data_IF_937006061142
#
_entry.id   IF_937006061142
#
_cell.length_a   1.000
_cell.length_b   1.000
_cell.length_c   1.000
_cell.angle_alpha   90.00
_cell.angle_beta   90.00
_cell.angle_gamma   90.00
#
_symmetry.space_group_name_H-M   'P 1'
#
loop_
_entity.id
_entity.type
_entity.pdbx_description
1 polymer ?
#
# COMPACT_ATOMS: atom_id res chain seq x y z
N UNK A 1 -0.62 6.45 15.24
CA UNK A 1 -1.73 6.48 13.57
C UNK A 1 -0.88 5.91 12.28
N UNK A 2 0.43 5.71 12.30
CA UNK A 2 1.18 4.72 10.94
C UNK A 2 0.74 3.14 11.54
N UNK A 3 0.91 3.18 12.66
CA UNK A 3 0.41 1.65 12.75
C UNK A 3 -0.59 0.78 12.33
N UNK A 4 -1.97 2.49 11.68
CA UNK A 4 -3.31 1.79 11.44
C UNK A 4 -3.36 1.83 9.87
N UNK A 5 -2.63 1.79 9.21
CA UNK A 5 -2.24 2.11 8.42
C UNK A 5 -1.73 0.51 7.22
N UNK A 6 -2.70 -0.05 6.32
CA UNK A 6 -2.66 -1.22 5.75
C UNK A 6 -1.46 -1.80 4.86
N UNK A 7 -0.83 -0.68 4.37
CA UNK A 7 0.12 -0.79 3.67
C UNK A 7 2.26 -1.11 4.97
N UNK A 8 1.13 -0.27 6.17
CA UNK A 8 2.87 -0.67 7.03
C UNK A 8 2.29 -2.01 7.52
N UNK A 9 1.09 -2.49 8.07
CA UNK A 9 0.89 -3.90 7.78
C UNK A 9 1.26 -4.94 6.83
N UNK A 10 0.83 -4.54 5.78
CA UNK A 10 1.09 -5.77 5.33
C UNK A 10 2.80 -5.15 4.79
N UNK A 11 3.84 -4.88 4.91
CA UNK A 11 5.15 -4.62 5.11
C UNK A 11 5.69 -5.63 6.96
N UNK A 12 5.03 -4.92 7.55
CA UNK A 12 4.91 -5.83 8.95
C UNK A 12 5.24 -7.57 8.44
N UNK A 13 3.64 -7.39 8.25
CA UNK A 13 3.76 -9.06 7.92
C UNK A 13 4.40 -9.95 6.58
N UNK A 14 5.01 -9.08 6.02
CA UNK A 14 5.86 -9.51 5.01
C UNK A 14 7.29 -9.53 6.06
N UNK A 15 7.74 -8.84 6.43
CA UNK A 15 8.75 -9.26 7.50
C UNK A 15 8.91 -10.28 7.94
N UNK A 16 7.58 -10.84 8.94
CA UNK A 16 7.50 -11.86 9.72
C UNK A 16 7.19 -12.69 9.12
N UNK A 17 6.90 -12.80 7.74
CA UNK A 17 6.66 -14.07 7.17
C UNK A 17 8.42 -14.23 6.01
N UNK A 18 8.79 -13.20 6.03
CA UNK A 18 10.76 -13.52 5.90
C UNK A 18 11.08 -14.05 6.94
N UNK A 19 10.94 -14.05 8.04
CA UNK A 19 11.35 -14.16 9.56
C UNK A 19 11.78 -15.52 9.88
N UNK A 20 10.34 -15.99 9.24
CA UNK A 20 9.73 -17.44 9.57
C UNK A 20 10.15 -18.68 8.82
N UNK A 21 10.15 -18.03 7.24
CA UNK A 21 10.94 -18.54 6.18
C UNK A 21 12.66 -19.03 6.39
N UNK A 22 13.35 -17.59 7.28
CA UNK A 22 14.31 -18.26 8.10
C UNK A 22 14.39 -19.18 9.29
N UNK A 23 13.94 -19.00 9.88
CA UNK A 23 13.85 -20.25 10.73
C UNK A 23 13.15 -21.43 10.15
N UNK A 24 12.51 -21.57 9.22
CA UNK A 24 12.19 -22.75 7.85
C UNK A 24 13.80 -23.61 7.68
N UNK A 25 14.43 -22.42 7.06
CA UNK A 25 15.59 -22.51 6.46
C UNK A 25 16.82 -23.41 7.77
N UNK A 26 16.72 -23.18 8.48
CA UNK A 26 17.53 -23.32 9.89
C UNK A 26 16.74 -25.00 10.28
N UNK A 27 15.67 -25.21 10.07
CA UNK A 27 15.31 -26.60 10.13
C UNK A 27 16.11 -27.84 9.32
N UNK A 28 16.37 -27.65 8.19
CA UNK A 28 16.86 -28.48 7.04
C UNK A 28 18.45 -28.47 7.64
N UNK A 29 19.43 -28.25 8.85
CA UNK A 29 20.13 -28.57 9.69
C UNK A 29 20.02 -29.93 10.79
N UNK A 30 18.63 -30.16 11.46
CA UNK A 30 18.52 -30.88 11.75
C UNK A 30 18.14 -31.95 11.04
N UNK A 31 18.00 -33.36 12.10
CA UNK A 31 17.26 -34.65 11.42
C UNK A 31 15.47 -34.68 11.44
N UNK A 32 15.22 -35.22 10.48
CA UNK A 32 13.49 -35.26 9.77
C UNK A 32 13.57 -36.40 10.14
N UNK A 33 12.92 -36.96 10.86
CA UNK A 33 11.87 -37.90 11.69
C UNK A 33 10.59 -38.26 10.41
N UNK A 34 10.76 -39.16 9.63
CA UNK A 34 9.80 -40.03 9.02
C UNK A 34 9.05 -41.40 9.45
N UNK A 35 7.52 -40.90 9.96
CA UNK A 35 6.77 -42.26 10.44
C UNK A 35 6.06 -42.81 8.96
N UNK A 36 5.98 -44.26 8.98
CA UNK A 36 5.25 -44.48 7.56
C UNK A 36 4.50 -45.61 8.57
N UNK A 37 3.22 -45.59 8.01
CA UNK A 37 2.36 -47.04 8.27
C UNK A 37 1.46 -47.56 6.87
N UNK A 38 1.72 -48.57 6.64
CA UNK A 38 1.17 -49.22 5.78
C UNK A 38 -0.04 -50.16 6.19
N UNK A 39 -0.86 -50.56 5.59
CA UNK A 39 -1.98 -51.66 5.83
C UNK A 39 -2.74 -52.18 4.66
N UNK A 40 -2.92 -53.56 4.48
CA UNK A 40 -3.36 -54.22 3.10
C UNK A 40 -3.43 -55.39 3.51
N UNK A 41 -3.98 -56.13 2.23
CA UNK A 41 -4.17 -57.48 2.09
C UNK A 41 -3.25 -58.20 1.18
N UNK A 42 -2.45 -58.92 1.44
CA UNK A 42 -1.58 -59.84 0.88
C UNK A 42 -1.43 -60.94 0.65
N UNK A 43 -1.95 -61.90 -0.15
CA UNK A 43 -2.17 -63.31 -0.55
C UNK A 43 -1.11 -63.92 -1.37
N UNK A 44 -0.86 -64.84 -1.23
CA UNK A 44 0.07 -65.57 -2.46
C UNK A 44 -0.78 -66.21 -3.75
N UNK A 45 -2.31 -66.24 -3.05
CA UNK A 45 -3.44 -66.82 -3.92
C UNK A 45 -5.08 -65.79 -3.93
N UNK A 46 -5.55 -66.13 -5.09
CA UNK A 46 -6.61 -65.33 -4.97
C UNK A 46 -7.84 -65.54 -4.29
N UNK A 47 -7.70 -67.24 -3.92
CA UNK A 47 -8.98 -67.74 -2.64
C UNK A 47 -8.57 -67.11 -1.95
N UNK A 48 -6.97 -66.96 -1.76
CA UNK A 48 -6.79 -66.41 0.40
C UNK A 48 -7.15 -65.56 0.27
N UNK A 49 -7.21 -64.07 -0.82
CA UNK A 49 -7.01 -62.62 -0.87
C UNK A 49 -7.98 -61.93 0.53
N UNK A 50 -9.36 -62.29 0.61
CA UNK A 50 -9.96 -61.83 1.55
C UNK A 50 -9.93 -62.57 3.03
N UNK A 51 -9.62 -63.39 3.27
CA UNK A 51 -9.04 -64.09 4.12
C UNK A 51 -8.57 -63.17 5.50
N UNK A 52 -8.90 -63.62 6.62
CA UNK A 52 -7.90 -62.43 7.73
C UNK A 52 -7.04 -63.04 7.81
N UNK A 53 -5.70 -63.71 7.63
CA UNK A 53 -4.94 -64.23 7.26
C UNK A 53 -4.00 -63.37 6.14
N UNK A 54 -4.88 -62.97 5.65
CA UNK A 54 -4.20 -62.01 3.89
C UNK A 54 -3.88 -60.37 5.05
N UNK A 55 -4.62 -59.90 6.16
CA UNK A 55 -4.29 -58.90 6.40
C UNK A 55 -2.69 -59.01 7.13
N UNK A 56 -2.15 -57.67 6.08
CA UNK A 56 -0.53 -57.52 6.57
C UNK A 56 -0.41 -56.15 7.07
N UNK A 57 0.00 -55.66 8.33
CA UNK A 57 0.30 -54.26 8.48
C UNK A 57 2.31 -53.59 8.98
N UNK A 58 1.97 -52.97 8.94
CA UNK A 58 3.77 -52.71 8.91
C UNK A 58 3.41 -50.99 9.31
N UNK A 59 4.54 -50.32 10.68
CA UNK A 59 4.93 -49.13 11.09
C UNK A 59 6.17 -49.11 10.35
N UNK A 60 6.97 -48.10 10.28
CA UNK A 60 8.49 -48.22 9.91
C UNK A 60 8.62 -46.44 10.49
N UNK A 61 9.36 -46.29 11.15
CA UNK A 61 10.35 -44.90 11.48
C UNK A 61 11.44 -45.14 11.47
N UNK A 62 11.76 -43.90 10.50
CA UNK A 62 13.43 -43.51 9.87
C UNK A 62 14.04 -41.85 10.36
N UNK A 63 15.00 -41.82 10.86
CA UNK A 63 15.64 -40.82 11.44
C UNK A 63 16.90 -40.38 9.94
N UNK A 64 16.31 -39.34 8.78
CA UNK A 64 17.50 -38.95 8.36
C UNK A 64 17.92 -38.19 8.38
N UNK A 65 19.51 -37.61 8.38
CA UNK A 65 20.02 -36.29 8.20
C UNK A 65 21.01 -36.03 7.09
N UNK A 66 20.90 -34.99 6.53
CA UNK A 66 22.01 -35.08 5.29
C UNK A 66 23.00 -34.36 5.66
N UNK A 67 24.25 -35.08 5.79
CA UNK A 67 25.72 -34.74 6.16
C UNK A 67 26.18 -33.57 4.95
N UNK A 68 26.52 -34.51 3.99
CA UNK A 68 27.08 -33.87 2.43
C UNK A 68 25.76 -33.34 1.49
N UNK A 69 25.14 -32.41 1.40
CA UNK A 69 24.33 -31.86 0.29
C UNK A 69 24.83 -30.28 -0.64
N UNK A 70 26.47 -30.46 -0.75
CA UNK A 70 27.11 -29.43 -1.87
C UNK A 70 26.34 -28.01 -1.18
N UNK A 71 26.51 -28.37 0.16
CA UNK A 71 26.34 -26.92 0.33
C UNK A 71 24.70 -26.46 0.21
N UNK A 72 24.14 -27.30 -0.19
CA UNK A 72 22.25 -26.60 -0.46
C UNK A 72 21.73 -25.78 0.90
N UNK A 73 21.61 -26.31 1.97
CA UNK A 73 20.99 -25.85 3.46
C UNK A 73 21.86 -24.38 3.84
N UNK A 74 23.12 -24.72 3.55
CA UNK A 74 23.72 -23.25 3.80
C UNK A 74 23.59 -22.01 3.29
N UNK A 75 23.88 -22.48 1.81
CA UNK A 75 22.84 -21.37 0.81
C UNK A 75 21.60 -21.07 0.87
N UNK A 76 20.42 -22.14 1.20
CA UNK A 76 18.99 -21.55 1.43
C UNK A 76 19.03 -20.98 2.41
N UNK A 77 19.64 -21.01 4.02
CA UNK A 77 20.19 -19.85 4.98
C UNK A 77 20.70 -18.75 4.82
N UNK A 78 21.59 -18.57 3.82
CA UNK A 78 22.06 -17.40 3.49
C UNK A 78 20.79 -16.53 2.78
N UNK A 79 20.36 -17.02 1.68
CA UNK A 79 19.40 -16.19 0.83
C UNK A 79 18.03 -16.11 1.55
N UNK A 80 17.48 -16.97 2.84
CA UNK A 80 16.30 -16.32 3.53
C UNK A 80 16.60 -15.23 4.63
N UNK A 81 18.01 -15.46 4.99
CA UNK A 81 18.78 -14.08 5.87
C UNK A 81 18.57 -12.95 5.19
N UNK A 82 19.59 -12.90 3.82
CA UNK A 82 19.31 -11.66 2.84
C UNK A 82 17.79 -11.36 2.50
N UNK A 83 17.21 -12.29 2.37
CA UNK A 83 15.17 -12.01 2.10
C UNK A 83 14.71 -11.39 3.47
N UNK A 84 14.82 -11.41 4.56
CA UNK A 84 14.85 -10.99 5.93
C UNK A 84 15.35 -9.71 5.94
N UNK A 85 16.38 -9.47 5.71
CA UNK A 85 16.84 -8.08 5.22
C UNK A 85 16.43 -7.14 4.54
N UNK A 86 16.04 -7.39 3.30
CA UNK A 86 15.72 -7.47 2.31
C UNK A 86 13.94 -6.60 2.72
N UNK A 87 13.11 -7.47 3.53
CA UNK A 87 12.07 -7.25 3.89
C UNK A 87 12.07 -6.12 5.14
N UNK A 88 13.49 -6.35 5.87
CA UNK A 88 13.27 -5.06 7.21
C UNK A 88 13.61 -3.60 6.60
N UNK A 89 14.42 -3.47 5.21
CA UNK A 89 14.37 -2.09 4.48
C UNK A 89 13.33 -2.40 3.66
N UNK A 90 12.11 -2.84 3.48
CA UNK A 90 11.18 -2.43 2.93
C UNK A 90 9.86 -1.86 3.70
N UNK A 91 10.22 -2.27 5.22
CA UNK A 91 9.56 -1.85 6.61
C UNK A 91 9.87 -0.01 6.51
N UNK A 92 11.01 0.04 6.43
CA UNK A 92 11.55 1.15 6.64
C UNK A 92 11.18 2.32 5.56
N UNK A 93 11.55 1.60 4.14
CA UNK A 93 10.78 2.46 2.58
C UNK A 93 9.37 2.86 3.29
N UNK A 94 8.49 1.65 3.55
CA UNK A 94 7.13 2.37 3.77
C UNK A 94 6.63 3.26 4.37
N UNK A 95 7.49 2.93 5.82
CA UNK A 95 7.58 4.27 6.85
C UNK A 95 7.87 5.80 6.17
N UNK A 96 8.80 5.57 5.50
CA UNK A 96 9.74 7.07 5.33
C UNK A 96 8.51 7.53 3.83
N UNK A 97 8.08 6.63 3.00
CA UNK A 97 6.96 7.32 1.95
C UNK A 97 5.96 7.55 2.67
N UNK A 98 5.37 6.63 3.73
CA UNK A 98 4.02 7.34 4.39
C UNK A 98 4.45 8.21 5.58
N UNK A 99 5.24 8.88 6.01
CA UNK A 99 6.00 9.76 6.63
C UNK A 99 5.79 11.00 5.41
N UNK A 100 6.39 11.16 4.45
CA UNK A 100 6.45 12.05 3.33
C UNK A 100 5.04 12.34 3.00
N UNK A 101 4.32 10.92 2.69
CA UNK A 101 2.29 11.53 2.37
C UNK A 101 1.43 12.19 3.19
N UNK A 102 1.80 12.47 4.46
CA UNK A 102 1.45 12.81 5.98
C UNK A 102 2.31 14.29 5.82
N UNK A 103 3.28 14.65 5.31
CA UNK A 103 3.73 15.78 5.13
C UNK A 103 2.91 16.45 3.99
N UNK A 104 3.39 16.22 3.17
CA UNK A 104 2.57 16.52 2.12
C UNK A 104 1.10 16.88 2.03
N UNK A 105 0.65 15.98 2.83
CA UNK A 105 -0.82 16.19 2.85
C UNK A 105 -1.39 17.13 3.56
N UNK A 106 -0.49 17.35 4.76
CA UNK A 106 -0.24 18.87 5.56
C UNK A 106 0.16 20.34 4.75
N UNK A 107 0.92 19.91 3.98
CA UNK A 107 1.59 20.63 3.24
C UNK A 107 0.40 21.32 2.00
N UNK A 108 -0.42 20.66 1.16
CA UNK A 108 -1.43 20.81 0.58
C UNK A 108 -2.53 21.37 1.13
N UNK A 109 -3.30 20.82 1.88
CA UNK A 109 -3.97 21.77 3.33
C UNK A 109 -3.68 23.05 3.01
N UNK A 110 -2.61 23.47 3.83
CA UNK A 110 -2.46 24.47 4.57
C UNK A 110 -2.33 25.90 3.08
N UNK A 111 -1.79 25.37 1.88
CA UNK A 111 -1.15 25.84 1.07
C UNK A 111 -2.90 26.67 0.22
N UNK A 112 -3.91 25.77 0.13
CA UNK A 112 -4.87 25.33 -0.42
C UNK A 112 -6.13 26.44 0.60
N UNK A 113 -5.94 26.90 1.89
CA UNK A 113 -6.85 27.55 2.73
C UNK A 113 -5.92 28.77 2.10
N UNK A 114 -5.00 28.89 2.06
CA UNK A 114 -3.98 30.14 1.88
C UNK A 114 -4.36 30.66 0.56
N UNK A 115 -4.43 29.34 -0.52
CA UNK A 115 -5.04 30.09 -2.23
C UNK A 115 -6.45 30.43 -1.89
N UNK A 116 -7.61 29.72 -1.36
CA UNK A 116 -8.99 30.38 -1.39
C UNK A 116 -8.89 31.92 -1.00
N UNK A 117 -8.29 32.39 0.18
CA UNK A 117 -7.87 33.57 0.29
C UNK A 117 -7.77 34.61 -0.45
N UNK A 118 -6.62 34.04 -0.94
CA UNK A 118 -5.54 35.16 -2.30
C UNK A 118 -6.98 35.21 -3.37
N UNK A 119 -7.62 33.77 -3.82
CA UNK A 119 -8.49 33.87 -4.96
C UNK A 119 -9.83 34.58 -4.64
N UNK A 120 -10.54 34.43 -3.38
CA UNK A 120 -11.39 35.52 -2.45
C UNK A 120 -11.33 36.34 -3.11
N UNK A 121 -9.92 37.41 -2.52
CA UNK A 121 -9.14 39.03 -2.73
C UNK A 121 -9.28 39.44 -4.02
N UNK A 122 -9.10 38.41 -5.18
CA UNK A 122 -8.83 38.28 -6.62
C UNK A 122 -10.21 38.30 -7.15
N UNK A 123 -11.17 37.48 -7.20
CA UNK A 123 -12.64 37.83 -7.43
C UNK A 123 -13.29 38.76 -7.20
N UNK A 124 -13.35 39.26 -5.91
CA UNK A 124 -13.94 40.92 -5.11
C UNK A 124 -13.01 42.01 -5.80
N UNK A 125 -11.91 42.02 -6.57
CA UNK A 125 -11.29 42.90 -7.16
C UNK A 125 -11.45 43.40 -8.84
N UNK A 126 -11.85 42.21 -9.10
CA UNK A 126 -12.78 41.59 -10.39
C UNK A 126 -13.62 42.40 -10.66
N UNK A 127 -15.13 41.84 -9.82
CA UNK A 127 -16.32 42.44 -9.64
C UNK A 127 -16.11 43.97 -9.48
N UNK A 128 -15.27 44.44 -8.62
CA UNK A 128 -15.29 45.82 -8.84
C UNK A 128 -14.51 46.44 -10.21
N UNK A 129 -13.59 45.99 -11.05
CA UNK A 129 -13.10 46.30 -11.93
C UNK A 129 -14.52 46.18 -13.02
N UNK A 130 -14.94 45.15 -13.18
CA UNK A 130 -16.53 44.72 -13.79
C UNK A 130 -17.39 46.06 -14.20
N UNK A 131 -17.25 46.08 -12.42
CA UNK A 131 -18.85 47.24 -12.33
C UNK A 131 -17.93 48.97 -13.02
N UNK A 132 -16.79 49.34 -12.55
CA UNK A 132 -15.99 50.57 -13.51
C UNK A 132 -15.90 50.48 -14.85
N UNK A 133 -15.71 49.61 -15.55
CA UNK A 133 -15.55 49.47 -16.44
C UNK A 133 -16.96 49.62 -17.30
N UNK A 134 -17.69 48.41 -16.65
CA UNK A 134 -19.39 49.48 -17.26
C UNK A 134 -20.14 50.39 -16.76
N UNK A 135 -19.72 51.44 -15.77
CA UNK A 135 -19.72 52.52 -15.58
C UNK A 135 -19.01 53.57 -16.77
N UNK A 136 -17.46 53.22 -16.65
CA UNK A 136 -16.63 54.37 -17.80
C UNK A 136 -17.78 53.97 -19.43
N UNK A 137 -18.19 52.60 -19.74
CA UNK A 137 -18.82 52.63 -21.15
C UNK A 137 -20.43 53.51 -21.23
N UNK A 138 -20.83 53.34 -20.39
CA UNK A 138 -22.15 54.20 -20.34
C UNK A 138 -21.63 55.50 -20.22
N UNK A 139 -20.97 56.19 -19.65
CA UNK A 139 -20.52 57.60 -19.41
C UNK A 139 -19.29 57.70 -21.02
N UNK A 140 -19.37 56.75 -21.85
CA UNK A 140 -18.47 57.18 -23.33
C UNK A 140 -17.20 57.20 -23.02
N UNK A 141 -15.93 56.60 -22.01
CA UNK A 141 -14.73 56.60 -21.38
C UNK A 141 -14.56 55.19 -21.86
N UNK A 142 -15.15 54.11 -22.45
CA UNK A 142 -14.74 53.03 -22.23
C UNK A 142 -15.50 52.28 -23.83
N UNK A 143 -14.72 51.48 -23.91
CA UNK A 143 -15.51 50.54 -25.23
C UNK A 143 -15.72 49.19 -24.38
N UNK A 144 -16.92 48.76 -25.85
CA UNK A 144 -17.53 47.23 -25.31
C UNK A 144 -16.39 45.76 -25.14
N UNK A 145 -15.51 46.29 -25.45
CA UNK A 145 -14.30 45.00 -25.81
C UNK A 145 -13.89 44.99 -24.24
N UNK A 146 -13.90 46.42 -23.63
CA UNK A 146 -12.89 46.57 -22.31
C UNK A 146 -14.02 45.49 -21.11
N UNK A 147 -15.19 45.91 -21.31
CA UNK A 147 -16.39 45.33 -20.67
C UNK A 147 -15.92 43.36 -20.92
N UNK A 148 -16.24 43.28 -22.00
CA UNK A 148 -16.33 42.33 -21.95
C UNK A 148 -15.13 41.00 -21.62
N UNK A 149 -13.45 41.79 -22.03
CA UNK A 149 -12.17 41.62 -21.04
C UNK A 149 -12.50 41.53 -19.44
N UNK A 150 -12.94 42.81 -19.17
CA UNK A 150 -13.43 42.32 -17.41
C UNK A 150 -14.02 41.52 -17.10
N UNK A 151 -14.94 41.23 -17.71
CA UNK A 151 -16.11 39.60 -17.91
C UNK A 151 -15.59 38.33 -17.79
N UNK A 152 -14.46 38.60 -18.91
CA UNK A 152 -14.03 37.03 -19.10
C UNK A 152 -13.05 37.37 -17.96
N UNK A 153 -12.19 37.88 -17.54
CA UNK A 153 -11.35 37.93 -16.50
C UNK A 153 -12.08 37.49 -14.99
N UNK A 154 -13.13 38.18 -14.58
CA UNK A 154 -13.64 37.65 -13.62
C UNK A 154 -14.33 36.37 -13.42
N UNK A 155 -15.19 35.37 -14.44
CA UNK A 155 -14.84 34.63 -14.96
C UNK A 155 -14.18 33.68 -15.03
N UNK A 156 -12.80 33.96 -15.01
CA UNK A 156 -11.86 32.48 -15.08
C UNK A 156 -11.56 32.67 -13.86
N UNK A 157 -11.40 33.84 -13.28
CA UNK A 157 -11.24 33.49 -11.68
C UNK A 157 -12.10 32.99 -10.69
N UNK A 158 -13.51 33.14 -11.08
CA UNK A 158 -14.58 32.65 -10.12
C UNK A 158 -14.39 30.73 -10.45
N UNK A 159 -14.33 30.56 -11.49
CA UNK A 159 -13.77 29.20 -11.98
C UNK A 159 -12.61 29.27 -11.40
N UNK A 160 -11.73 29.26 -11.15
CA UNK A 160 -10.44 29.71 -10.63
C UNK A 160 -11.05 29.16 -8.76
N UNK A 161 -12.05 29.56 -8.43
CA UNK A 161 -12.61 29.74 -6.89
C UNK A 161 -13.21 28.14 -6.74
N UNK A 162 -13.74 28.04 -7.95
CA UNK A 162 -15.05 26.65 -7.46
C UNK A 162 -13.55 25.18 -7.73
N UNK A 163 -12.39 25.48 -8.44
CA UNK A 163 -11.17 24.59 -8.11
C UNK A 163 -10.20 24.36 -6.93
N UNK A 164 -9.93 25.92 -6.55
CA UNK A 164 -9.38 25.95 -5.64
C UNK A 164 -10.04 25.41 -4.26
N UNK A 165 -11.56 25.50 -3.99
CA UNK A 165 -12.13 24.26 -3.45
C UNK A 165 -12.05 23.05 -2.99
N UNK A 166 -12.41 22.93 -4.57
CA UNK A 166 -12.28 21.20 -5.06
C UNK A 166 -11.12 20.69 -4.39
N UNK A 167 -9.97 21.42 -4.46
CA UNK A 167 -8.69 21.18 -4.20
C UNK A 167 -8.37 20.81 -2.85
N UNK A 168 -9.08 22.11 -1.94
CA UNK A 168 -8.77 21.83 -0.60
C UNK A 168 -10.17 20.95 0.09
N UNK A 169 -10.90 20.79 -0.51
CA UNK A 169 -11.55 19.08 -0.23
C UNK A 169 -10.66 17.78 -0.44
N UNK A 170 -10.65 17.73 -1.38
CA UNK A 170 -9.44 17.03 -2.00
C UNK A 170 -8.40 16.77 -0.62
N UNK A 171 -7.81 17.90 -0.58
CA UNK A 171 -6.40 17.76 0.47
C UNK A 171 -7.36 17.15 1.51
N UNK A 172 -8.24 17.95 2.21
CA UNK A 172 -9.01 17.22 3.20
C UNK A 172 -8.95 15.51 3.55
N UNK A 173 -9.62 15.04 2.27
CA UNK A 173 -9.58 13.71 1.90
C UNK A 173 -7.96 12.98 2.25
N UNK A 174 -7.46 13.26 1.14
CA UNK A 174 -6.08 13.14 1.39
C UNK A 174 -5.15 12.75 2.49
N UNK A 175 -5.22 14.09 3.13
CA UNK A 175 -5.02 14.15 4.60
C UNK A 175 -5.40 12.90 5.72
N UNK A 176 -6.95 12.44 5.96
CA UNK A 176 -7.24 11.57 6.66
C UNK A 176 -7.17 10.24 6.10
N UNK A 177 -6.93 10.06 4.51
CA UNK A 177 -6.14 8.87 3.36
C UNK A 177 -4.91 8.36 4.24
N UNK A 178 -4.01 9.37 4.08
CA UNK A 178 -2.57 9.66 4.59
C UNK A 178 -2.15 9.20 5.83
N UNK A 179 -3.52 9.45 6.90
CA UNK A 179 -3.27 9.43 8.45
C UNK A 179 -3.70 7.50 8.61
N UNK A 180 -4.32 6.96 7.63
CA UNK A 180 -4.69 5.39 7.60
C UNK A 180 -6.18 5.52 8.27
N UNK A 181 -6.96 6.21 7.85
CA UNK A 181 -8.37 6.24 7.73
C UNK A 181 -9.24 5.60 6.18
N UNK A 182 -10.42 5.30 6.65
CA UNK A 182 -11.26 4.88 5.28
C UNK A 182 -11.22 3.38 4.99
N UNK A 183 -11.12 2.70 5.69
CA UNK A 183 -10.36 1.48 5.27
C UNK A 183 -11.05 0.02 6.11
N UNK A 184 -11.52 0.85 7.09
CA UNK A 184 -12.25 0.45 8.82
C UNK A 184 -13.74 0.54 8.19
#
# INVERSE_FOLDING_TARGET
LLANRPDVQQAEAAYRYAFELTNVARTAFYPSLSITGSAGLSSLTLANFFDPSSLAASIGAGLTQPIFNRRINRTNLTVAQEAQQAALFGIKNTLLIAGQEVSDAIYLHATALEKIQVRSLQVDALEKSVAYTQELLRNGFANYNEVITARQSLLAAELGRVNDKLLQLQAGVNLYRSLGGGWR
#
